data_IF_777256302140
#
_entry.id   IF_777256302140
#
_cell.length_a   1.000
_cell.length_b   1.000
_cell.length_c   1.000
_cell.angle_alpha   90.00
_cell.angle_beta   90.00
_cell.angle_gamma   90.00
#
_symmetry.space_group_name_H-M   'P 1'
#
loop_
_entity.id
_entity.type
_entity.pdbx_description
1 polymer ?
#
# COMPACT_ATOMS: atom_id res chain seq x y z
N UNK A 1 -11.39 22.40 4.44
CA UNK A 1 -10.79 21.67 3.05
C UNK A 1 -10.30 20.29 3.73
N UNK A 2 -11.06 18.67 3.44
CA UNK A 2 -11.12 17.89 4.21
C UNK A 2 -9.28 17.53 3.54
N UNK A 3 -8.69 17.24 3.71
CA UNK A 3 -7.02 16.48 2.87
C UNK A 3 -8.16 14.56 3.33
N UNK A 4 -7.99 14.30 1.95
CA UNK A 4 -8.09 12.90 1.63
C UNK A 4 -6.76 12.44 1.23
N UNK A 5 -6.47 11.68 2.97
CA UNK A 5 -5.19 10.72 3.22
C UNK A 5 -5.86 9.51 2.62
N UNK A 6 -4.93 8.77 1.59
CA UNK A 6 -4.96 7.28 1.76
C UNK A 6 -3.67 6.72 2.11
N UNK A 7 -3.85 5.64 2.80
CA UNK A 7 -2.64 5.16 3.73
C UNK A 7 -2.67 3.41 3.22
N UNK A 8 -1.72 2.83 3.15
CA UNK A 8 -1.00 1.58 2.64
C UNK A 8 -0.61 1.44 4.20
N UNK A 9 -1.54 0.52 4.91
CA UNK A 9 -1.99 0.01 6.15
C UNK A 9 -0.74 -0.74 6.59
N UNK A 10 0.32 -0.31 7.24
CA UNK A 10 0.83 -0.88 8.57
C UNK A 10 0.39 0.16 9.69
N UNK A 11 0.40 -0.83 10.68
CA UNK A 11 -0.28 -0.07 11.85
C UNK A 11 0.11 1.41 12.55
N UNK A 12 0.71 2.51 12.24
CA UNK A 12 1.16 3.63 12.61
C UNK A 12 1.31 4.12 11.47
N UNK A 13 -0.25 5.11 11.36
CA UNK A 13 -0.54 6.67 10.07
C UNK A 13 0.34 7.50 10.08
N UNK A 14 1.84 7.79 10.60
CA UNK A 14 2.55 8.52 10.07
C UNK A 14 3.47 8.54 8.87
N UNK A 15 3.96 7.35 8.22
CA UNK A 15 4.63 7.25 7.59
C UNK A 15 3.82 6.17 6.29
N UNK A 16 2.91 6.23 5.82
CA UNK A 16 2.37 5.04 5.01
C UNK A 16 2.75 6.07 3.80
N UNK A 17 2.84 5.55 2.80
CA UNK A 17 3.23 5.62 1.66
C UNK A 17 1.85 6.15 0.98
N UNK A 18 1.76 6.96 0.73
CA UNK A 18 -0.15 7.72 -0.07
C UNK A 18 0.25 7.98 -1.62
N UNK A 19 -0.42 7.08 -2.23
CA UNK A 19 -0.65 7.09 -3.60
C UNK A 19 -0.74 8.12 -4.15
N UNK A 20 -0.30 8.52 -5.01
CA UNK A 20 -0.47 10.05 -6.61
C UNK A 20 -1.77 9.88 -6.82
N UNK A 21 -1.88 11.13 -7.69
CA UNK A 21 -3.21 11.20 -8.51
C UNK A 21 -3.56 10.08 -9.25
N UNK A 22 -3.06 9.52 -9.95
CA UNK A 22 -2.83 8.57 -10.79
C UNK A 22 -2.96 7.05 -10.46
N UNK A 23 -2.52 7.22 -8.95
CA UNK A 23 -3.05 5.57 -8.45
C UNK A 23 -1.46 5.04 -7.90
N UNK A 24 -0.39 5.33 -8.46
CA UNK A 24 0.88 5.20 -8.14
C UNK A 24 1.60 5.30 -6.90
N UNK A 25 2.39 4.28 -6.27
CA UNK A 25 3.18 4.31 -4.74
C UNK A 25 4.67 3.98 -5.21
N UNK A 26 5.42 3.96 -4.32
CA UNK A 26 7.28 3.69 -4.10
C UNK A 26 7.01 3.75 -2.01
N UNK A 27 7.71 2.27 -2.34
CA UNK A 27 8.04 1.95 -0.84
C UNK A 27 9.54 1.44 -0.85
N UNK A 28 10.39 2.38 -0.25
CA UNK A 28 11.31 0.99 -0.13
C UNK A 28 11.27 -0.02 1.37
N UNK A 29 11.09 -1.36 1.08
CA UNK A 29 11.06 -2.46 1.73
C UNK A 29 12.25 -3.40 2.43
N UNK A 30 12.49 -3.73 3.28
CA UNK A 30 13.75 -4.29 3.92
C UNK A 30 13.54 -5.97 3.21
N UNK A 31 15.02 -5.74 3.13
CA UNK A 31 15.22 -7.48 2.34
C UNK A 31 15.34 -8.41 2.90
N UNK A 32 14.94 -9.38 2.63
CA UNK A 32 15.00 -10.81 3.51
C UNK A 32 14.12 -11.00 4.64
N UNK A 33 12.77 -9.50 4.46
CA UNK A 33 11.60 -10.34 5.48
C UNK A 33 10.28 -10.23 4.21
N UNK A 34 9.39 -11.14 5.12
CA UNK A 34 7.75 -10.95 4.49
C UNK A 34 7.25 -9.71 5.13
N UNK A 35 6.34 -9.68 3.93
CA UNK A 35 5.44 -8.05 4.73
C UNK A 35 4.31 -8.31 3.92
N UNK A 36 2.81 -7.49 4.76
CA UNK A 36 1.69 -7.26 4.49
C UNK A 36 1.55 -6.15 4.34
N UNK A 37 1.09 -5.90 3.09
CA UNK A 37 0.65 -4.61 2.84
C UNK A 37 -1.14 -4.60 2.15
N UNK A 38 -0.91 -3.28 2.98
CA UNK A 38 -3.03 -3.34 3.29
C UNK A 38 -3.37 -1.99 2.43
N UNK A 39 -4.00 -2.51 1.61
CA UNK A 39 -4.44 -0.84 0.57
C UNK A 39 -6.38 -0.54 1.39
N UNK A 40 -5.89 0.91 1.69
CA UNK A 40 -6.91 1.45 2.61
C UNK A 40 -7.53 2.40 1.85
N UNK A 41 -8.76 2.87 1.44
CA UNK A 41 -9.78 4.46 1.14
C UNK A 41 -10.71 4.10 1.38
N UNK A 42 -11.03 5.23 1.99
CA UNK A 42 -12.29 5.80 2.74
C UNK A 42 -13.69 5.31 1.65
N UNK A 43 -14.59 4.84 2.22
CA UNK A 43 -15.79 4.11 0.98
C UNK A 43 -15.62 3.30 0.40
N UNK A 44 -14.10 2.16 0.25
CA UNK A 44 -13.94 0.91 0.06
C UNK A 44 -13.74 0.05 0.85
N UNK A 45 -13.60 -1.32 0.50
CA UNK A 45 -13.41 -2.76 0.81
C UNK A 45 -11.85 -2.49 1.10
N UNK A 46 -11.24 -3.04 2.15
CA UNK A 46 -9.48 -3.16 2.39
C UNK A 46 -9.02 -4.43 1.70
N UNK A 47 -8.20 -3.76 0.65
CA UNK A 47 -7.45 -5.55 -0.06
C UNK A 47 -6.07 -5.42 0.91
N UNK A 48 -5.89 -6.49 1.32
CA UNK A 48 -4.29 -7.22 1.48
C UNK A 48 -3.19 -8.36 0.73
N UNK A 49 -2.43 -7.30 0.37
CA UNK A 49 -1.81 -7.94 -0.65
C UNK A 49 -0.32 -9.27 0.66
N UNK A 50 -0.07 -10.32 0.53
CA UNK A 50 1.18 -10.98 1.33
C UNK A 50 2.23 -10.86 0.42
N UNK A 51 3.45 -10.43 0.66
CA UNK A 51 4.78 -10.65 0.02
C UNK A 51 5.36 -11.36 0.89
N UNK A 52 5.66 -12.66 0.50
CA UNK A 52 6.24 -13.82 1.56
C UNK A 52 7.71 -13.29 0.91
N UNK A 53 8.63 -13.20 0.68
CA UNK A 53 9.88 -12.70 0.55
C UNK A 53 10.38 -11.56 -0.48
N UNK A 54 11.24 -10.51 -0.20
CA UNK A 54 11.56 -9.43 -0.71
C UNK A 54 13.34 -9.74 -1.02
N UNK A 55 13.65 -9.79 -2.50
CA UNK A 55 14.90 -9.68 -2.94
C UNK A 55 15.30 -8.18 -2.62
N UNK A 56 16.89 -8.45 -3.44
CA UNK A 56 16.92 -6.83 -3.34
C UNK A 56 16.38 -6.55 -4.90
N UNK A 57 16.25 -5.33 -5.31
CA UNK A 57 15.94 -4.67 -6.77
C UNK A 57 14.63 -4.18 -6.65
N UNK A 58 14.15 -3.95 -7.56
CA UNK A 58 12.72 -3.46 -7.72
C UNK A 58 11.60 -4.55 -7.68
N UNK A 59 10.60 -4.16 -7.20
CA UNK A 59 9.33 -5.43 -6.84
C UNK A 59 8.10 -4.76 -7.67
N UNK A 60 7.82 -4.77 -8.57
CA UNK A 60 6.30 -4.45 -8.92
C UNK A 60 5.12 -5.19 -8.72
N UNK A 61 4.09 -4.16 -7.93
CA UNK A 61 2.97 -4.55 -7.57
C UNK A 61 2.00 -4.49 -8.97
N UNK A 62 0.99 -5.60 -8.61
CA UNK A 62 0.34 -5.34 -9.95
C UNK A 62 -0.91 -4.60 -9.51
N UNK A 63 -1.65 -4.11 -10.44
CA UNK A 63 -2.59 -3.31 -10.25
C UNK A 63 -3.66 -3.77 -9.05
N UNK A 64 -4.18 -2.94 -8.28
CA UNK A 64 -5.13 -3.54 -7.28
C UNK A 64 -6.60 -2.45 -7.74
N UNK A 65 -7.42 -3.26 -7.72
CA UNK A 65 -8.60 -2.15 -7.70
C UNK A 65 -9.36 -2.51 -6.59
N UNK A 66 -9.68 -1.58 -6.03
CA UNK A 66 -10.71 -1.43 -4.77
C UNK A 66 -12.11 -1.73 -5.42
N UNK A 67 -12.63 -2.20 -4.28
CA UNK A 67 -14.31 -2.01 -4.36
C UNK A 67 -14.55 -1.21 -3.58
N UNK A 68 -15.94 -0.57 -4.06
CA UNK A 68 -16.73 0.32 -3.19
C UNK A 68 -17.36 -0.30 -1.88
N UNK A 69 -17.90 0.22 -0.90
CA UNK A 69 -18.74 -0.47 0.51
C UNK A 69 -19.96 -0.17 -0.16
#
# INVERSE_FOLDING_TARGET
MPFVCIAIGVQFCNDAPVTDANGYFEVALTVGQAWDIRFIKNGYGTYLLRITSVRSGPYTVPDIELRPR
#
